data_IF_520307672122
#
_entry.id   IF_520307672122
#
_cell.length_a   1.000
_cell.length_b   1.000
_cell.length_c   1.000
_cell.angle_alpha   90.00
_cell.angle_beta   90.00
_cell.angle_gamma   90.00
#
_symmetry.space_group_name_H-M   'P 1'
#
loop_
_entity.id
_entity.type
_entity.pdbx_description
1 polymer ?
#
# COMPACT_ATOMS: atom_id res chain seq x y z
N UNK A 1 6.55 6.12 -13.59
CA UNK A 1 7.89 6.31 -12.57
C UNK A 1 7.44 4.95 -12.14
N UNK A 2 8.71 4.20 -11.80
CA UNK A 2 8.69 3.45 -11.07
C UNK A 2 8.58 3.43 -9.50
N UNK A 3 8.26 2.57 -8.74
CA UNK A 3 7.72 2.69 -7.68
C UNK A 3 8.67 1.70 -7.06
N UNK A 4 9.57 2.04 -6.63
CA UNK A 4 10.70 1.18 -5.59
C UNK A 4 9.75 0.61 -4.43
N UNK A 5 9.83 -0.56 -4.49
CA UNK A 5 8.53 -1.13 -3.08
C UNK A 5 9.86 -2.24 -2.65
N UNK A 6 9.57 -2.34 -1.37
CA UNK A 6 10.17 -3.21 -0.27
C UNK A 6 9.18 -3.94 0.56
N UNK A 7 9.51 -4.88 1.18
CA UNK A 7 8.55 -5.40 2.38
C UNK A 7 9.56 -4.76 3.65
N UNK A 8 8.55 -4.27 4.90
CA UNK A 8 9.53 -3.88 5.57
C UNK A 8 9.08 -5.01 6.67
N UNK A 9 10.42 -4.83 7.68
CA UNK A 9 10.60 -6.07 8.84
C UNK A 9 8.91 -5.73 9.79
N UNK A 10 8.49 -7.13 10.07
CA UNK A 10 7.58 -6.26 11.05
C UNK A 10 8.09 -5.15 12.34
N UNK A 11 6.86 -3.97 12.49
CA UNK A 11 7.20 -3.31 13.59
C UNK A 11 6.13 -3.39 14.63
N UNK A 12 6.65 -3.62 16.23
CA UNK A 12 5.43 -3.61 16.63
C UNK A 12 4.69 -2.92 16.96
N UNK A 13 4.93 -1.53 17.21
CA UNK A 13 4.17 -0.46 16.85
C UNK A 13 2.81 0.16 16.23
N UNK A 14 3.12 -0.89 14.80
CA UNK A 14 2.74 -0.99 13.44
C UNK A 14 1.64 -2.07 13.40
N UNK A 15 0.93 -2.36 14.06
CA UNK A 15 0.17 -3.78 13.81
C UNK A 15 -0.24 -4.35 12.37
N UNK A 16 0.03 -4.99 11.24
CA UNK A 16 -0.74 -5.30 10.34
C UNK A 16 -0.16 -6.22 9.89
N UNK A 17 -0.25 -6.94 8.82
CA UNK A 17 -0.02 -8.31 8.44
C UNK A 17 1.38 -8.25 7.89
N UNK A 18 0.75 -7.22 7.02
CA UNK A 18 2.79 -6.89 6.05
C UNK A 18 2.81 -5.17 5.85
N UNK A 19 3.75 -5.07 6.40
CA UNK A 19 4.16 -3.35 5.63
C UNK A 19 5.03 -3.42 4.55
N UNK A 20 4.90 -2.15 2.97
CA UNK A 20 5.54 -2.02 2.55
C UNK A 20 5.91 -0.75 2.43
N UNK A 21 7.43 -0.86 2.08
CA UNK A 21 8.29 0.38 1.94
C UNK A 21 7.93 1.09 0.54
N UNK A 22 7.47 2.22 0.29
CA UNK A 22 7.66 2.52 -1.53
C UNK A 22 9.01 3.87 -0.89
N UNK A 23 8.98 3.86 -2.39
CA UNK A 23 10.06 5.23 -2.83
C UNK A 23 10.94 5.37 -1.55
N UNK A 24 11.99 4.03 -1.15
CA UNK A 24 13.34 4.45 -0.52
C UNK A 24 13.32 4.96 0.62
N UNK A 25 11.96 4.55 1.24
CA UNK A 25 11.03 4.43 2.80
C UNK A 25 10.77 5.84 3.01
N UNK A 26 10.38 6.88 1.82
CA UNK A 26 9.36 7.85 1.84
C UNK A 26 7.91 7.45 2.05
N UNK A 27 7.50 6.29 1.96
CA UNK A 27 5.79 6.15 1.90
C UNK A 27 6.18 4.85 2.50
N UNK A 28 5.82 4.72 3.84
CA UNK A 28 4.87 3.16 4.27
C UNK A 28 3.38 2.93 4.16
N UNK A 29 2.98 1.80 3.53
CA UNK A 29 1.32 1.18 3.49
C UNK A 29 1.49 -0.09 4.26
N UNK A 30 0.93 -0.20 5.25
CA UNK A 30 0.44 -1.05 5.91
C UNK A 30 -0.79 -1.74 5.19
N UNK A 31 -0.72 -2.72 5.08
CA UNK A 31 -2.05 -3.75 4.66
C UNK A 31 -2.53 -4.81 6.00
N UNK A 32 -3.43 -5.04 5.59
CA UNK A 32 -4.32 -6.28 6.24
C UNK A 32 -5.15 -7.16 5.51
N UNK A 33 -5.66 -8.18 5.52
CA UNK A 33 -6.04 -9.06 5.11
C UNK A 33 -8.17 -9.18 5.62
N UNK A 34 -8.54 -8.71 4.77
CA UNK A 34 -10.24 -8.74 5.65
C UNK A 34 -10.58 -10.41 5.70
N UNK A 35 -11.84 -10.26 6.08
CA UNK A 35 -12.27 -11.78 6.03
C UNK A 35 -13.10 -12.51 4.77
N UNK A 36 -12.64 -11.72 3.87
CA UNK A 36 -12.63 -12.39 2.19
C UNK A 36 -11.30 -12.98 1.40
N UNK A 37 -10.39 -12.34 2.45
CA UNK A 37 -9.11 -12.71 1.82
C UNK A 37 -8.47 -11.85 0.56
N UNK A 38 -9.14 -10.86 0.62
CA UNK A 38 -8.65 -9.17 0.09
C UNK A 38 -7.97 -8.04 0.94
N UNK A 39 -7.23 -7.09 0.13
CA UNK A 39 -5.89 -6.55 1.10
C UNK A 39 -6.88 -5.54 1.14
N UNK A 40 -6.77 -5.05 2.51
CA UNK A 40 -7.14 -3.57 2.62
C UNK A 40 -5.86 -2.83 3.67
N UNK A 41 -5.79 -1.50 3.35
CA UNK A 41 -5.20 -0.68 3.49
C UNK A 41 -5.33 -0.22 5.50
N UNK A 42 -4.56 -0.61 6.54
CA UNK A 42 -4.61 -0.18 7.53
C UNK A 42 -4.29 1.14 7.97
N UNK A 43 -3.20 1.49 7.35
CA UNK A 43 -2.60 2.91 7.32
C UNK A 43 -1.50 3.04 6.28
N UNK A 44 -1.47 4.03 6.52
CA UNK A 44 -0.52 4.61 5.34
C UNK A 44 0.55 6.07 5.97
N UNK A 45 1.94 5.98 5.51
CA UNK A 45 2.40 7.26 6.12
C UNK A 45 3.56 7.57 5.15
N UNK A 46 3.85 9.38 4.61
CA UNK A 46 4.30 9.80 3.80
C UNK A 46 4.89 11.16 4.71
N UNK A 47 6.53 10.94 4.27
CA UNK A 47 7.40 11.80 4.90
C UNK A 47 6.68 13.22 4.34
N UNK A 48 6.83 14.05 5.44
CA UNK A 48 6.20 15.75 5.14
C UNK A 48 4.97 15.56 5.00
N UNK A 49 3.67 14.56 5.26
CA UNK A 49 2.54 14.58 5.68
C UNK A 49 2.17 14.36 7.04
N UNK A 50 2.87 12.93 7.03
CA UNK A 50 2.72 12.70 8.88
C UNK A 50 1.88 10.92 8.14
N UNK A 51 0.74 11.05 9.31
CA UNK A 51 0.26 9.69 9.11
C UNK A 51 -1.15 9.30 9.31
N UNK A 52 -1.91 8.96 7.79
CA UNK A 52 -3.33 8.54 7.90
C UNK A 52 -4.05 6.97 8.51
N UNK A 53 -4.85 7.37 9.03
CA UNK A 53 -5.28 5.75 9.15
C UNK A 53 -6.56 5.64 8.26
N UNK A 54 -6.83 4.43 8.06
CA UNK A 54 -8.00 4.79 6.54
C UNK A 54 -8.73 3.54 6.76
N UNK A 55 -8.23 2.51 7.97
CA UNK A 55 -9.13 1.47 8.40
C UNK A 55 -10.67 1.48 8.24
N UNK A 56 -10.95 2.69 8.51
CA UNK A 56 -12.93 2.76 9.01
C UNK A 56 -13.68 3.25 7.39
N UNK A 57 -13.12 4.18 6.38
CA UNK A 57 -13.44 4.61 5.44
C UNK A 57 -12.80 3.64 3.70
N UNK A 58 -11.99 2.81 4.29
CA UNK A 58 -10.73 2.50 2.81
C UNK A 58 -11.99 1.28 2.20
N UNK A 59 -11.75 1.38 0.88
CA UNK A 59 -12.55 -0.27 0.37
C UNK A 59 -11.25 -0.81 0.05
N UNK A 60 -11.85 -2.22 0.26
CA UNK A 60 -10.99 -3.57 -0.23
C UNK A 60 -9.92 -3.52 -1.76
N UNK A 61 -9.23 -3.88 -1.71
CA UNK A 61 -8.29 -4.28 -3.16
C UNK A 61 -9.11 -5.64 -3.68
N UNK A 62 -9.35 -5.46 -5.20
CA UNK A 62 -10.15 -6.12 -5.73
C UNK A 62 -9.53 -7.49 -5.79
N UNK A 63 -9.70 -9.05 -5.54
CA UNK A 63 -9.10 -10.21 -5.38
C UNK A 63 -8.71 -10.40 -6.03
N UNK A 64 -8.73 -10.10 -7.34
CA UNK A 64 -7.37 -10.19 -8.24
C UNK A 64 -6.02 -9.75 -8.36
N UNK A 65 -6.29 -8.36 -7.99
CA UNK A 65 -5.24 -7.72 -7.48
C UNK A 65 -4.33 -8.15 -6.29
N UNK A 66 -5.11 -8.35 -5.25
CA UNK A 66 -4.93 -8.98 -3.76
C UNK A 66 -4.02 -9.98 -4.01
N UNK A 67 -4.76 -11.08 -4.91
CA UNK A 67 -3.99 -12.31 -4.91
C UNK A 67 -2.03 -12.28 -5.57
N UNK A 68 -2.70 -11.14 -6.80
CA UNK A 68 -1.52 -10.73 -7.35
C UNK A 68 -0.14 -10.54 -6.67
N UNK A 69 -1.16 -9.51 -5.91
CA UNK A 69 0.19 -8.56 -4.87
C UNK A 69 0.77 -9.27 -3.39
N UNK A 70 -0.14 -10.29 -2.78
CA UNK A 70 0.15 -10.94 -2.02
C UNK A 70 1.22 -12.25 -3.17
N UNK A 71 1.36 -12.55 -3.63
CA UNK A 71 2.21 -13.50 -4.35
C UNK A 71 3.54 -12.78 -4.70
N UNK A 72 3.35 -11.53 -5.25
CA UNK A 72 4.72 -11.29 -5.10
C UNK A 72 5.74 -10.37 -4.36
N UNK A 73 4.64 -10.73 -3.10
CA UNK A 73 5.17 -10.80 -1.75
C UNK A 73 6.36 -11.86 -1.18
N UNK A 74 5.13 -12.98 -1.39
CA UNK A 74 6.04 -14.25 -1.35
C UNK A 74 6.98 -14.64 -2.19
N UNK A 75 6.85 -14.08 -3.54
CA UNK A 75 8.57 -14.23 -4.36
C UNK A 75 9.41 -13.66 -4.72
N UNK A 76 8.85 -12.23 -3.67
CA UNK A 76 10.26 -10.72 -3.53
C UNK A 76 10.19 -10.17 -5.04
N UNK A 77 8.91 -10.42 -5.67
CA UNK A 77 8.86 -9.70 -6.88
C UNK A 77 8.11 -8.23 -6.96
N UNK A 78 8.59 -7.57 -5.96
CA UNK A 78 7.97 -6.59 -6.02
C UNK A 78 8.46 -4.96 -7.10
N UNK A 79 9.83 -5.24 -7.33
CA UNK A 79 10.25 -3.93 -8.56
C UNK A 79 9.83 -4.84 -9.95
N UNK A 80 8.18 -5.22 -10.10
CA UNK A 80 7.61 -5.67 -11.42
C UNK A 80 6.39 -4.11 -11.71
N UNK A 81 6.25 -3.89 -12.89
CA UNK A 81 5.36 -2.73 -13.52
C UNK A 81 3.79 -3.03 -13.01
N UNK A 82 3.78 -4.55 -13.14
CA UNK A 82 2.54 -4.83 -12.45
C UNK A 82 2.29 -4.67 -10.69
N UNK A 83 3.39 -4.67 -10.45
CA UNK A 83 3.05 -4.30 -8.67
C UNK A 83 3.00 -2.69 -8.60
N UNK A 84 3.54 -1.84 -9.44
CA UNK A 84 3.27 -0.70 -9.60
C UNK A 84 1.73 -0.08 -9.97
N UNK A 85 1.49 -0.68 -11.22
CA UNK A 85 0.38 -0.90 -11.53
C UNK A 85 -1.36 -1.31 -10.79
N UNK A 86 -0.77 -2.21 -10.06
CA UNK A 86 -1.87 -2.90 -8.62
C UNK A 86 -2.13 -1.64 -7.99
N UNK A 87 -0.71 -0.94 -6.98
CA UNK A 87 -0.52 -0.01 -5.70
C UNK A 87 -1.41 0.80 -6.32
N UNK A 88 -0.70 1.74 -7.40
CA UNK A 88 -1.22 3.26 -8.30
C UNK A 88 -2.89 3.10 -8.66
N UNK A 89 -3.42 1.87 -9.02
CA UNK A 89 -4.74 1.78 -9.35
C UNK A 89 -5.74 1.99 -7.77
N UNK A 90 -5.21 1.04 -6.38
CA UNK A 90 -5.79 1.05 -5.75
C UNK A 90 -5.89 2.00 -4.64
N UNK A 91 -4.52 3.11 -4.30
CA UNK A 91 -4.17 4.37 -4.25
C UNK A 91 -5.49 5.21 -4.97
N UNK A 92 -5.50 5.49 -6.20
CA UNK A 92 -6.29 6.29 -7.03
C UNK A 92 -7.82 5.83 -6.53
N UNK A 93 -8.31 4.29 -6.62
CA UNK A 93 -9.59 4.12 -5.97
C UNK A 93 -10.14 4.80 -4.62
N UNK A 94 -8.75 4.73 -3.47
CA UNK A 94 -9.38 5.41 -2.22
C UNK A 94 -8.35 6.83 -2.13
N UNK A 95 -8.10 7.50 -3.05
CA UNK A 95 -8.05 8.43 -3.06
C UNK A 95 -8.41 9.76 -2.33
N UNK A 96 -9.66 9.82 -1.96
CA UNK A 96 -10.64 10.38 -1.24
C UNK A 96 -10.34 10.07 0.21
N UNK A 97 -9.89 8.93 0.59
CA UNK A 97 -9.20 8.65 1.74
C UNK A 97 -8.07 8.93 1.92
N UNK A 98 -7.25 8.56 0.98
CA UNK A 98 -5.86 8.59 1.15
C UNK A 98 -5.27 10.04 0.56
N UNK A 99 -4.98 10.97 1.43
CA UNK A 99 -4.68 12.33 1.24
C UNK A 99 -4.55 13.08 -0.14
N UNK A 100 -4.85 13.17 -0.57
CA UNK A 100 -4.88 13.29 -2.30
C UNK A 100 -3.53 14.28 -2.82
N UNK A 101 -3.26 15.60 -2.18
CA UNK A 101 -1.96 15.85 -2.14
C UNK A 101 -0.49 15.07 -1.91
N UNK A 102 -0.45 14.07 -0.80
CA UNK A 102 0.48 13.12 -0.56
C UNK A 102 0.71 12.55 -1.59
N UNK A 103 -0.75 11.94 -1.94
CA UNK A 103 -0.22 10.70 -3.14
C UNK A 103 0.12 11.56 -4.47
N UNK A 104 -0.09 12.73 -4.63
CA UNK A 104 0.28 13.75 -6.22
C UNK A 104 2.12 13.77 -5.74
N UNK A 105 2.29 14.63 -4.56
CA UNK A 105 3.84 14.40 -3.77
C UNK A 105 4.37 13.24 -4.54
N UNK A 106 3.95 12.16 -3.62
CA UNK A 106 4.46 11.25 -4.10
C UNK A 106 4.47 10.58 -5.34
N UNK A 107 3.93 11.08 -6.48
CA UNK A 107 3.35 10.60 -7.55
C UNK A 107 3.12 8.72 -7.31
N UNK A 108 2.06 8.49 -6.68
CA UNK A 108 1.53 7.65 -6.53
C UNK A 108 0.11 7.48 -6.71
N UNK A 109 -0.17 9.16 -7.17
CA UNK A 109 -1.59 8.99 -8.00
C UNK A 109 -1.82 8.28 -9.90
#
# INVERSE_FOLDING_TARGET
>A
MRIRCRICAPIPSRPCEFCLSLQDDSVFADFDVNETGCLVLARISFDGFGCCATRDDIEAMCADDSRALLKMIEDGALDSEECDRILRAYFQQNRDVIWPDALDHHALS
#
